data_IF_774591208915
#
_entry.id   IF_774591208915
#
_cell.length_a   1.000
_cell.length_b   1.000
_cell.length_c   1.000
_cell.angle_alpha   90.00
_cell.angle_beta   90.00
_cell.angle_gamma   90.00
#
_symmetry.space_group_name_H-M   'P 1'
#
loop_
_entity.id
_entity.type
_entity.pdbx_description
1 polymer ?
#
# COMPACT_ATOMS: atom_id res chain seq x y z
N UNK A 1 -22.14 -22.63 -10.92
CA UNK A 1 -20.51 -22.59 -10.84
C UNK A 1 -20.67 -21.54 -10.10
N UNK A 2 -19.64 -20.89 -9.17
CA UNK A 2 -18.96 -20.54 -8.49
C UNK A 2 -18.08 -19.42 -9.12
N UNK A 3 -18.20 -18.37 -9.72
CA UNK A 3 -17.53 -17.76 -10.52
C UNK A 3 -16.78 -17.13 -9.43
N UNK A 4 -15.54 -16.99 -9.16
CA UNK A 4 -14.67 -16.40 -7.97
C UNK A 4 -14.13 -15.25 -9.06
N UNK A 5 -14.58 -14.33 -9.09
CA UNK A 5 -14.08 -12.94 -9.64
C UNK A 5 -13.08 -12.61 -8.84
N UNK A 6 -11.85 -13.19 -8.85
CA UNK A 6 -10.59 -12.76 -7.89
C UNK A 6 -9.92 -11.57 -8.21
N UNK A 7 -10.53 -10.39 -8.88
CA UNK A 7 -9.90 -9.14 -9.09
C UNK A 7 -9.11 -8.73 -8.18
N UNK A 8 -7.94 -8.98 -8.05
CA UNK A 8 -6.93 -8.59 -6.85
C UNK A 8 -7.12 -7.57 -6.95
N UNK A 9 -7.94 -6.90 -5.72
CA UNK A 9 -8.06 -5.36 -5.25
C UNK A 9 -6.14 -5.05 -5.23
N UNK A 10 -5.95 -4.19 -5.40
CA UNK A 10 -4.36 -3.60 -5.48
C UNK A 10 -4.74 -2.39 -5.60
N UNK A 11 -4.26 -1.55 -3.92
CA UNK A 11 -3.53 -0.21 -4.14
C UNK A 11 -1.90 0.33 -4.63
N UNK A 12 -1.57 1.00 -5.67
CA UNK A 12 -0.59 1.43 -5.73
C UNK A 12 0.42 2.30 -4.81
N UNK A 13 0.95 2.45 -4.37
CA UNK A 13 1.62 3.22 -3.45
C UNK A 13 2.68 4.00 -3.87
N UNK A 14 2.49 5.27 -4.49
CA UNK A 14 3.26 6.19 -4.96
C UNK A 14 4.49 7.38 -4.33
N UNK A 15 5.65 6.87 -3.74
CA UNK A 15 6.64 7.75 -2.93
C UNK A 15 7.36 8.67 -3.96
N UNK A 16 6.96 9.76 -3.23
CA UNK A 16 7.49 10.90 -4.03
C UNK A 16 8.24 11.94 -2.79
N UNK A 17 9.14 12.65 -3.22
CA UNK A 17 9.46 13.75 -1.89
C UNK A 17 7.99 14.76 -1.53
N UNK A 18 8.28 14.07 0.08
CA UNK A 18 7.13 14.78 0.82
C UNK A 18 6.03 14.34 0.56
N UNK A 19 5.45 13.56 -0.55
CA UNK A 19 4.47 12.68 -0.60
C UNK A 19 4.01 11.11 -1.15
N UNK A 20 2.83 10.64 -0.43
CA UNK A 20 2.48 9.59 -0.76
C UNK A 20 1.19 9.79 -1.84
N UNK A 21 1.22 9.37 -2.69
CA UNK A 21 0.11 9.14 -3.36
C UNK A 21 -0.53 7.90 -4.17
N UNK A 22 -2.23 7.21 -3.20
CA UNK A 22 -2.20 6.10 -3.26
C UNK A 22 -3.15 6.41 -4.32
N UNK A 23 -3.06 5.16 -5.10
CA UNK A 23 -3.86 4.82 -6.24
C UNK A 23 -4.72 3.29 -6.43
N UNK A 24 -6.09 3.63 -6.62
CA UNK A 24 -6.51 1.86 -6.63
C UNK A 24 -7.46 1.79 -8.17
N UNK A 25 -7.40 1.30 -9.15
CA UNK A 25 -8.25 0.87 -10.14
C UNK A 25 -9.07 -0.68 -10.02
N UNK A 26 -10.07 -0.34 -10.10
CA UNK A 26 -11.20 -1.67 -10.45
C UNK A 26 -11.13 -1.70 -11.78
N UNK A 27 -11.75 -2.83 -12.19
CA UNK A 27 -11.89 -2.88 -13.81
C UNK A 27 -13.06 -2.31 -14.01
N UNK A 28 -14.31 -2.07 -13.30
CA UNK A 28 -15.70 -1.93 -12.97
C UNK A 28 -15.97 -0.59 -12.64
N UNK A 29 -15.20 0.21 -11.45
CA UNK A 29 -15.23 0.71 -10.39
C UNK A 29 -14.27 2.21 -10.69
N UNK A 30 -13.36 1.68 -12.10
CA UNK A 30 -12.44 3.23 -12.45
C UNK A 30 -11.74 3.32 -11.57
N UNK A 31 -11.09 4.55 -11.46
CA UNK A 31 -9.92 5.32 -10.82
C UNK A 31 -10.19 5.62 -9.59
N UNK A 32 -9.68 5.59 -8.69
CA UNK A 32 -9.49 6.02 -7.25
C UNK A 32 -7.94 6.34 -7.21
N UNK A 33 -7.87 8.08 -6.79
CA UNK A 33 -6.54 9.04 -6.53
C UNK A 33 -6.55 9.59 -5.02
N UNK A 34 -6.21 9.98 -4.38
CA UNK A 34 -5.54 10.14 -2.94
C UNK A 34 -4.07 10.48 -2.77
N UNK A 35 -4.08 11.36 -2.25
CA UNK A 35 -2.63 12.28 -2.31
C UNK A 35 -2.48 12.62 -0.98
N UNK A 36 -1.27 12.56 0.13
CA UNK A 36 -1.11 12.28 1.22
C UNK A 36 0.68 13.22 1.60
N UNK A 37 0.64 14.30 2.30
CA UNK A 37 1.81 14.65 2.51
C UNK A 37 2.29 13.46 3.64
N UNK A 38 4.05 13.21 3.38
CA UNK A 38 4.49 12.36 3.88
C UNK A 38 6.29 12.79 4.59
N UNK A 39 6.31 12.01 5.35
CA UNK A 39 8.05 12.61 5.68
C UNK A 39 8.95 11.59 4.97
N UNK A 40 8.93 11.69 3.52
CA UNK A 40 9.62 10.98 2.57
C UNK A 40 10.52 11.74 1.64
N UNK A 41 11.80 11.35 1.80
CA UNK A 41 12.92 12.00 1.11
C UNK A 41 14.11 11.17 0.41
N UNK A 42 13.52 10.05 0.32
CA UNK A 42 14.31 8.86 -0.56
C UNK A 42 13.71 8.97 -1.97
N UNK A 43 14.32 7.81 -3.12
CA UNK A 43 14.24 8.00 -4.22
C UNK A 43 12.82 7.91 -4.48
N UNK A 44 12.35 8.15 -5.48
CA UNK A 44 10.68 8.14 -5.61
C UNK A 44 10.52 6.53 -6.27
N UNK A 45 9.67 5.70 -5.77
CA UNK A 45 9.15 4.65 -5.91
C UNK A 45 8.09 4.09 -5.96
N UNK A 46 7.56 3.27 -6.42
CA UNK A 46 5.94 2.39 -6.61
C UNK A 46 5.86 1.37 -6.24
N UNK A 47 5.16 0.86 -5.22
CA UNK A 47 4.45 -0.29 -4.20
C UNK A 47 3.39 -0.67 -4.25
N UNK A 48 3.02 -2.55 -5.03
CA UNK A 48 1.45 -2.55 -4.75
C UNK A 48 1.60 -3.21 -3.39
N UNK A 49 0.13 -2.94 -2.99
CA UNK A 49 -0.55 -3.63 -1.24
C UNK A 49 -1.62 -4.44 -1.88
N UNK A 50 -2.03 -5.45 -1.90
CA UNK A 50 -3.22 -5.83 -1.13
C UNK A 50 -3.88 -4.79 -0.06
N UNK A 51 -5.14 -4.13 -0.05
CA UNK A 51 -5.41 -3.24 0.41
C UNK A 51 -6.02 -3.94 1.85
N UNK A 52 -6.50 -5.03 1.91
CA UNK A 52 -7.31 -5.74 3.20
C UNK A 52 -6.19 -5.80 4.21
N UNK A 53 -4.43 -6.42 3.70
CA UNK A 53 -3.80 -6.36 5.04
C UNK A 53 -3.15 -5.25 5.40
N UNK A 54 -3.99 -3.96 4.93
CA UNK A 54 -3.49 -2.64 5.32
C UNK A 54 -4.71 -2.11 6.49
N UNK A 55 -5.49 -2.65 5.71
CA UNK A 55 -6.84 -2.45 6.34
C UNK A 55 -6.65 -3.46 7.48
N UNK A 56 -6.69 -4.47 7.71
CA UNK A 56 -7.02 -5.32 9.30
C UNK A 56 -5.86 -4.75 9.75
N UNK A 57 -4.47 -4.37 9.56
CA UNK A 57 -3.79 -3.32 10.57
C UNK A 57 -4.31 -2.11 10.88
N UNK A 58 -4.85 -1.31 10.19
CA UNK A 58 -5.21 0.27 11.08
C UNK A 58 -6.55 -0.58 11.58
N UNK A 59 -7.78 -1.30 11.29
CA UNK A 59 -8.12 -1.70 12.34
C UNK A 59 -7.47 -1.41 14.13
N UNK A 60 -6.71 -2.32 14.23
CA UNK A 60 -5.83 -2.45 15.28
C UNK A 60 -5.02 -1.40 16.35
N UNK A 61 -4.54 -0.48 15.13
CA UNK A 61 -4.06 0.93 15.42
C UNK A 61 -4.76 2.19 16.28
N UNK A 62 -4.55 3.04 17.04
CA UNK A 62 -5.38 3.75 17.57
C UNK A 62 -5.53 5.42 16.42
N UNK A 63 -6.55 5.86 16.64
CA UNK A 63 -6.69 6.84 15.28
C UNK A 63 -5.76 8.07 16.32
N UNK A 64 -5.52 8.22 14.59
CA UNK A 64 -3.86 9.28 14.82
C UNK A 64 -2.92 8.95 14.60
N UNK A 65 -2.77 7.84 14.95
CA UNK A 65 -1.01 7.34 15.13
C UNK A 65 -0.12 7.21 14.08
N UNK A 66 1.20 7.75 14.67
CA UNK A 66 1.92 7.75 13.29
C UNK A 66 2.17 6.90 12.78
N UNK A 67 2.28 6.35 11.30
CA UNK A 67 2.79 5.39 10.76
C UNK A 67 4.23 5.21 10.39
N UNK A 68 5.41 4.56 10.53
CA UNK A 68 6.45 4.77 9.74
C UNK A 68 6.79 3.30 9.26
N UNK A 69 6.95 3.15 7.61
CA UNK A 69 6.89 2.47 7.05
C UNK A 69 8.71 2.43 6.21
N UNK A 70 9.28 1.26 6.49
CA UNK A 70 10.43 0.86 6.50
C UNK A 70 10.44 -0.11 4.46
N UNK A 71 10.87 1.05 3.83
CA UNK A 71 11.14 0.70 2.09
C UNK A 71 12.73 0.28 1.75
N UNK A 72 12.88 -1.23 1.61
CA UNK A 72 13.87 -1.34 0.78
C UNK A 72 13.78 -0.99 -0.88
N UNK A 73 12.67 -1.46 -1.25
CA UNK A 73 12.07 -1.49 -2.70
C UNK A 73 10.86 -2.20 -2.97
N UNK A 74 10.44 -2.10 -4.58
CA UNK A 74 9.05 -2.60 -4.44
C UNK A 74 8.70 -4.20 -4.58
N UNK A 75 9.57 -5.16 -4.02
CA UNK A 75 9.49 -6.59 -4.17
C UNK A 75 9.40 -7.11 -2.57
N UNK A 76 10.83 -6.24 -2.08
CA UNK A 76 11.15 -6.36 -0.63
C UNK A 76 9.91 -6.33 0.86
N UNK A 77 9.38 -7.54 1.72
CA UNK A 77 8.59 -7.02 2.51
C UNK A 77 8.58 -5.81 3.00
N UNK A 78 7.67 -5.16 3.57
CA UNK A 78 7.53 -3.83 4.54
C UNK A 78 7.55 -4.08 5.72
N UNK A 79 8.21 -3.64 6.79
CA UNK A 79 8.26 -3.55 7.88
C UNK A 79 6.91 -2.26 8.26
N UNK A 80 6.34 -2.25 9.03
CA UNK A 80 5.08 -1.20 9.14
C UNK A 80 5.21 -0.70 10.51
N UNK A 81 5.67 0.24 11.71
CA UNK A 81 5.55 0.30 12.97
C UNK A 81 4.42 1.42 13.36
N UNK A 82 4.37 1.55 14.89
CA UNK A 82 3.11 1.99 15.21
C UNK A 82 3.71 2.20 16.64
N UNK A 83 4.26 3.55 16.96
CA UNK A 83 4.76 3.58 18.26
C UNK A 83 5.90 2.64 18.61
N UNK A 84 6.33 2.05 19.72
CA UNK A 84 7.51 1.07 20.23
C UNK A 84 6.94 -0.14 20.10
N UNK A 85 5.71 -0.89 20.46
CA UNK A 85 5.50 -2.25 20.79
C UNK A 85 4.88 -2.91 19.36
N UNK A 86 4.24 -1.93 18.15
CA UNK A 86 3.51 -2.24 17.42
C UNK A 86 4.42 -2.95 16.32
N UNK A 87 4.52 -3.97 15.30
CA UNK A 87 5.23 -3.88 14.38
C UNK A 87 4.28 -5.00 13.34
N UNK A 88 4.00 -4.30 11.92
CA UNK A 88 3.43 -5.58 11.03
C UNK A 88 4.05 -5.14 9.99
N UNK A 89 4.12 -6.61 9.39
CA UNK A 89 4.80 -7.19 8.17
C UNK A 89 3.97 -7.11 6.93
N UNK A 90 4.22 -6.61 5.63
CA UNK A 90 3.27 -6.83 4.64
C UNK A 90 4.10 -7.01 3.07
N UNK A 91 3.71 -8.35 2.52
CA UNK A 91 4.52 -8.31 1.10
C UNK A 91 3.51 -7.02 0.27
N UNK A 92 5.13 -6.87 -0.78
CA UNK A 92 4.39 -6.70 -1.81
C UNK A 92 3.74 -7.21 -2.86
N UNK A 93 2.85 -6.59 -3.51
CA UNK A 93 2.83 -7.07 -5.24
C UNK A 93 2.46 -6.39 -5.86
N UNK A 94 3.08 -7.29 -7.19
CA UNK A 94 3.57 -6.46 -8.56
C UNK A 94 2.78 -5.91 -8.94
N UNK A 95 3.41 -4.61 -9.69
CA UNK A 95 2.51 -3.77 -10.34
C UNK A 95 2.42 -3.84 -11.91
N UNK A 96 3.46 -4.78 -12.15
CA UNK A 96 3.29 -4.91 -13.67
C UNK A 96 1.92 -5.65 -13.54
N UNK A 97 1.21 -5.22 -14.95
CA UNK A 97 0.15 -6.26 -15.46
C UNK A 97 1.02 -7.00 -16.06
N UNK A 98 0.43 -8.03 -16.17
CA UNK A 98 0.77 -9.48 -17.22
C UNK A 98 0.04 -8.60 -18.47
N UNK A 99 1.15 -8.90 -20.10
CA UNK A 99 0.63 -8.52 -20.94
C UNK A 99 -0.16 -9.49 -21.53
N UNK A 100 -1.07 -9.17 -21.84
CA UNK A 100 -2.19 -10.41 -22.71
C UNK A 100 -1.50 -10.93 -23.68
#
# INVERSE_FOLDING_TARGET
AVMVDNETKRVAFRFGKNKLTLEAQGATTGRSKVELPVGYEGRAMDVGFNPAYLVEMLKVVPADSELTLDLIDAETPVLIHCGADYSYLVVPISLKSSPV
#
